data_IF_775469638248
#
_entry.id   IF_775469638248
#
_cell.length_a   1.000
_cell.length_b   1.000
_cell.length_c   1.000
_cell.angle_alpha   90.00
_cell.angle_beta   90.00
_cell.angle_gamma   90.00
#
_symmetry.space_group_name_H-M   'P 1'
#
loop_
_entity.id
_entity.type
_entity.pdbx_description
1 polymer ?
#
# COMPACT_ATOMS: atom_id res chain seq x y z
N UNK A 1 47.24 -22.75 24.27
CA UNK A 1 46.38 -22.69 22.59
C UNK A 1 45.67 -21.13 22.74
N UNK A 2 46.73 -20.09 22.48
CA UNK A 2 46.29 -18.70 22.12
C UNK A 2 45.71 -18.13 21.51
N UNK A 3 44.15 -17.73 21.46
CA UNK A 3 43.26 -16.85 20.69
C UNK A 3 44.03 -16.13 20.14
N UNK A 4 44.06 -16.60 18.59
CA UNK A 4 44.50 -15.51 17.28
C UNK A 4 43.87 -14.15 17.43
N UNK A 5 44.80 -13.77 17.29
CA UNK A 5 44.83 -12.00 17.34
C UNK A 5 43.85 -11.48 16.37
N UNK A 6 43.88 -12.35 15.65
CA UNK A 6 42.49 -12.21 14.16
C UNK A 6 40.79 -12.05 14.67
N UNK A 7 41.13 -13.27 15.34
CA UNK A 7 39.84 -13.70 16.06
C UNK A 7 38.75 -12.05 17.36
N UNK A 8 39.74 -12.29 18.36
CA UNK A 8 40.02 -11.13 19.21
C UNK A 8 39.38 -9.28 18.77
N UNK A 9 40.09 -9.31 17.13
CA UNK A 9 39.59 -8.09 17.06
C UNK A 9 37.75 -8.23 16.24
N UNK A 10 38.25 -9.36 15.31
CA UNK A 10 36.74 -9.60 15.12
C UNK A 10 35.32 -9.41 16.03
N UNK A 11 35.96 -10.53 17.19
CA UNK A 11 34.84 -10.28 18.22
C UNK A 11 34.84 -9.00 18.89
N UNK A 12 35.57 -7.78 19.03
CA UNK A 12 35.70 -7.12 19.23
C UNK A 12 34.74 -5.83 18.43
N UNK A 13 35.07 -5.73 17.43
CA UNK A 13 34.12 -5.32 16.59
C UNK A 13 33.17 -5.68 16.63
N UNK A 14 32.32 -6.88 16.41
CA UNK A 14 31.00 -7.35 16.72
C UNK A 14 30.59 -6.94 18.04
N UNK A 15 31.02 -6.85 18.71
CA UNK A 15 30.58 -6.36 20.28
C UNK A 15 30.55 -4.95 20.40
N UNK A 16 31.13 -4.34 19.49
CA UNK A 16 30.91 -2.99 19.71
C UNK A 16 29.66 -2.85 18.77
N UNK A 17 29.45 -3.14 17.37
CA UNK A 17 28.16 -3.35 16.40
C UNK A 17 27.31 -3.37 17.20
N UNK A 18 27.37 -4.88 18.12
CA UNK A 18 25.88 -5.47 19.07
C UNK A 18 25.46 -4.33 20.05
N UNK A 19 26.50 -3.63 20.61
CA UNK A 19 26.47 -2.90 21.35
C UNK A 19 26.10 -1.34 21.31
N UNK A 20 26.37 -0.97 19.99
CA UNK A 20 25.57 0.63 19.73
C UNK A 20 24.39 0.04 19.03
N UNK A 21 23.88 -0.88 18.18
CA UNK A 21 23.19 -1.71 17.11
C UNK A 21 21.46 -1.81 17.88
N UNK A 22 21.97 -2.76 18.45
CA UNK A 22 20.94 -3.88 19.89
C UNK A 22 20.01 -2.77 20.55
N UNK A 23 20.40 -1.65 21.27
CA UNK A 23 19.36 -0.88 21.90
C UNK A 23 18.63 0.03 20.95
N UNK A 24 19.22 0.31 19.49
CA UNK A 24 18.32 1.07 18.58
C UNK A 24 17.84 0.36 18.24
N UNK A 25 18.04 -1.21 17.23
CA UNK A 25 16.82 -2.11 16.88
C UNK A 25 15.93 -2.22 17.68
N UNK A 26 16.43 -2.00 19.04
CA UNK A 26 15.24 -2.71 20.27
C UNK A 26 14.10 -1.51 20.40
N UNK A 27 14.34 0.05 20.39
CA UNK A 27 13.52 1.00 20.51
C UNK A 27 12.74 1.98 19.40
N UNK A 28 13.56 1.14 17.60
CA UNK A 28 13.34 1.88 16.79
C UNK A 28 12.29 0.35 16.00
N UNK A 29 12.53 -0.62 16.68
CA UNK A 29 11.18 -1.70 16.05
C UNK A 29 9.75 -1.12 16.21
N UNK A 30 9.36 -0.39 17.31
CA UNK A 30 7.86 -0.11 17.40
C UNK A 30 7.70 0.87 16.47
N UNK A 31 8.94 1.87 15.99
CA UNK A 31 8.92 2.75 15.24
C UNK A 31 8.84 2.85 13.74
N UNK A 32 8.79 1.71 13.57
CA UNK A 32 8.88 1.52 12.13
C UNK A 32 7.30 0.94 11.33
N UNK A 33 6.07 0.94 12.20
CA UNK A 33 5.44 0.52 11.41
C UNK A 33 4.78 1.84 11.52
N UNK A 34 5.34 2.47 12.65
CA UNK A 34 4.27 4.40 12.60
C UNK A 34 4.66 5.15 11.47
N UNK A 35 5.85 4.90 11.12
CA UNK A 35 7.25 5.45 10.20
C UNK A 35 5.92 5.21 9.04
N UNK A 36 5.87 3.59 8.77
CA UNK A 36 5.10 3.33 7.63
C UNK A 36 3.47 4.04 7.47
N UNK A 37 3.65 4.25 8.38
CA UNK A 37 1.78 4.47 8.20
C UNK A 37 1.57 6.13 8.02
N UNK A 38 2.36 7.04 8.47
CA UNK A 38 2.84 8.34 8.48
C UNK A 38 3.38 8.78 6.99
N UNK A 39 3.73 7.81 6.32
CA UNK A 39 4.94 7.61 4.87
C UNK A 39 3.34 7.57 4.30
N UNK A 40 2.70 6.59 4.17
CA UNK A 40 1.63 6.03 3.82
C UNK A 40 0.75 7.30 4.00
N UNK A 41 0.42 7.37 4.88
CA UNK A 41 -1.02 8.31 5.07
C UNK A 41 -0.56 10.17 4.28
N UNK A 42 0.78 10.48 4.37
CA UNK A 42 1.68 12.06 3.91
C UNK A 42 1.59 11.68 2.53
N UNK A 43 1.54 10.41 1.82
CA UNK A 43 1.75 10.27 0.65
C UNK A 43 0.63 9.57 -0.41
N UNK A 44 0.03 9.21 0.47
CA UNK A 44 -1.14 7.93 -0.64
C UNK A 44 -2.54 8.30 -0.21
N UNK A 45 -2.63 8.56 0.71
CA UNK A 45 -3.94 8.56 1.53
C UNK A 45 -5.00 9.15 0.47
N UNK A 46 -4.39 10.97 0.69
CA UNK A 46 -5.24 11.70 -0.96
C UNK A 46 -5.07 11.16 -1.98
N UNK A 47 -3.99 10.98 -2.20
CA UNK A 47 -3.93 10.04 -4.09
C UNK A 47 -5.05 9.35 -4.14
N UNK A 48 -5.28 8.47 -3.08
CA UNK A 48 -6.51 7.23 -3.30
C UNK A 48 -7.90 7.60 -2.95
N UNK A 49 -8.31 8.98 -2.35
CA UNK A 49 -9.59 9.64 -1.81
C UNK A 49 -9.77 10.57 -3.16
N UNK A 50 -8.30 10.79 -3.48
CA UNK A 50 -8.77 11.85 -5.03
C UNK A 50 -9.87 11.20 -6.01
N UNK A 51 -8.42 9.58 -6.53
CA UNK A 51 -9.01 8.80 -7.19
C UNK A 51 -10.59 8.73 -6.74
N UNK A 52 -10.59 7.98 -6.04
CA UNK A 52 -12.36 7.43 -5.45
C UNK A 52 -13.16 8.81 -5.47
N UNK A 53 -12.86 10.04 -5.09
CA UNK A 53 -13.94 11.41 -5.72
C UNK A 53 -14.32 10.93 -6.92
N UNK A 54 -13.12 10.70 -7.89
CA UNK A 54 -13.46 11.21 -9.42
C UNK A 54 -14.57 9.60 -9.64
N UNK A 55 -14.60 8.80 -9.25
CA UNK A 55 -15.52 7.74 -9.69
C UNK A 55 -16.61 7.76 -9.23
N UNK A 56 -16.83 8.79 -8.16
CA UNK A 56 -18.55 8.96 -7.13
C UNK A 56 -19.20 9.58 -8.98
N UNK A 57 -20.82 8.77 -8.75
CA UNK A 57 -22.07 9.65 -9.53
C UNK A 57 -22.23 10.70 -8.67
N UNK A 58 -23.61 11.16 -9.36
CA UNK A 58 -24.11 12.53 -9.18
C UNK A 58 -25.03 11.78 -7.62
N UNK A 59 -25.07 12.94 -6.40
CA UNK A 59 -25.45 13.04 -5.01
C UNK A 59 -25.26 11.82 -3.84
N UNK A 60 -26.11 11.62 -3.68
CA UNK A 60 -25.60 10.54 -2.23
C UNK A 60 -25.51 9.40 -2.30
N UNK A 61 -26.60 8.68 -3.79
CA UNK A 61 -26.52 7.23 -4.23
C UNK A 61 -25.08 7.58 -5.13
N UNK A 62 -24.42 8.48 -5.31
CA UNK A 62 -23.01 8.15 -6.47
C UNK A 62 -22.27 7.21 -5.57
N UNK A 63 -22.39 7.04 -4.50
CA UNK A 63 -21.47 6.02 -3.86
C UNK A 63 -22.00 4.15 -4.64
N UNK A 64 -23.18 3.74 -5.06
CA UNK A 64 -23.48 2.85 -5.48
C UNK A 64 -23.40 3.03 -7.03
N UNK A 65 -23.89 4.64 -7.46
CA UNK A 65 -24.20 4.28 -9.16
C UNK A 65 -22.63 5.33 -9.75
N UNK A 66 -21.84 4.50 -10.01
CA UNK A 66 -20.60 5.31 -10.04
C UNK A 66 -20.45 5.99 -11.40
N UNK A 67 -19.59 7.11 -11.30
CA UNK A 67 -19.24 8.00 -12.79
C UNK A 67 -19.36 7.52 -14.09
N UNK A 68 -19.57 7.41 -15.55
CA UNK A 68 -18.98 6.74 -16.56
C UNK A 68 -17.68 6.90 -16.42
N UNK A 69 -17.15 7.80 -16.30
CA UNK A 69 -15.53 7.81 -16.02
C UNK A 69 -14.91 6.77 -14.97
N UNK A 70 -15.24 6.56 -14.38
CA UNK A 70 -15.11 5.36 -13.40
C UNK A 70 -14.78 4.20 -14.08
N UNK A 71 -16.10 3.73 -15.05
CA UNK A 71 -15.88 2.75 -15.74
C UNK A 71 -14.83 2.80 -17.02
N UNK A 72 -14.55 3.95 -17.74
CA UNK A 72 -13.35 4.24 -18.07
C UNK A 72 -11.76 3.93 -17.13
N UNK A 73 -12.47 4.28 -16.12
CA UNK A 73 -10.58 4.17 -15.71
C UNK A 73 -10.12 3.29 -15.17
N UNK A 74 -11.52 2.23 -15.04
CA UNK A 74 -11.10 0.97 -14.67
C UNK A 74 -11.06 -0.52 -15.69
N UNK A 75 -12.28 -0.12 -17.02
CA UNK A 75 -12.65 -1.27 -17.97
C UNK A 75 -12.18 -0.16 -19.14
N UNK A 76 -11.22 0.55 -19.87
CA UNK A 76 -11.14 1.38 -20.68
C UNK A 76 -11.17 0.58 -22.08
N UNK A 77 -11.26 -0.35 -22.32
CA UNK A 77 -11.24 -1.08 -23.58
C UNK A 77 -12.61 -1.51 -23.69
N UNK A 78 -13.69 -2.26 -22.64
CA UNK A 78 -14.73 -2.42 -22.71
C UNK A 78 -15.32 -1.13 -22.89
N UNK A 79 -15.25 0.20 -22.38
CA UNK A 79 -16.03 1.10 -22.53
C UNK A 79 -15.98 1.82 -23.89
N UNK A 80 -14.31 1.56 -24.07
CA UNK A 80 -14.09 2.00 -26.26
C UNK A 80 -14.91 1.04 -27.17
N UNK A 81 -15.23 -0.12 -26.79
CA UNK A 81 -16.05 -0.98 -27.22
C UNK A 81 -17.69 -0.94 -27.33
N UNK A 82 -18.18 -0.44 -26.20
CA UNK A 82 -19.19 -0.05 -25.96
C UNK A 82 -19.90 1.35 -26.16
N UNK A 83 -18.79 2.35 -27.05
CA UNK A 83 -18.79 3.29 -27.46
C UNK A 83 -19.62 4.98 -26.21
N UNK A 84 -18.63 4.06 -24.74
CA UNK A 84 -19.28 4.78 -23.60
C UNK A 84 -19.77 4.57 -23.10
N UNK A 85 -21.22 3.71 -23.40
CA UNK A 85 -22.85 3.51 -22.77
C UNK A 85 -22.45 2.22 -22.14
N UNK A 86 -22.42 3.08 -20.42
CA UNK A 86 -22.27 1.91 -19.50
C UNK A 86 -23.72 1.11 -19.64
N UNK A 87 -24.50 1.46 -19.97
CA UNK A 87 -26.24 0.35 -20.12
C UNK A 87 -25.62 -1.15 -20.79
N UNK A 88 -24.98 -0.90 -21.70
CA UNK A 88 -24.04 -2.41 -21.79
C UNK A 88 -23.37 -3.02 -21.62
N UNK A 89 -22.78 -2.56 -20.12
CA UNK A 89 -22.30 -3.40 -19.25
C UNK A 89 -22.91 -4.42 -18.37
N UNK A 90 -22.13 -5.60 -18.14
CA UNK A 90 -23.00 -6.48 -16.90
C UNK A 90 -22.62 -5.82 -15.74
N UNK A 91 -23.39 -6.54 -14.63
CA UNK A 91 -23.38 -6.49 -13.16
C UNK A 91 -22.09 -6.51 -12.79
N UNK A 92 -21.38 -7.18 -13.29
CA UNK A 92 -20.04 -7.84 -12.79
C UNK A 92 -19.03 -5.97 -13.01
N UNK A 93 -19.29 -5.37 -14.09
CA UNK A 93 -18.23 -4.04 -14.39
C UNK A 93 -19.11 -3.31 -13.25
N UNK A 94 -20.60 -3.33 -13.07
CA UNK A 94 -20.14 -2.19 -12.18
C UNK A 94 -19.95 -3.17 -10.31
N UNK A 95 -19.78 -3.78 -10.21
CA UNK A 95 -19.83 -4.31 -9.30
C UNK A 95 -18.23 -4.49 -8.54
N UNK A 96 -17.49 -4.55 -9.85
CA UNK A 96 -15.93 -4.48 -9.50
C UNK A 96 -15.44 -2.66 -9.25
N UNK A 97 -16.51 -1.91 -10.24
CA UNK A 97 -16.27 -0.53 -10.18
C UNK A 97 -16.70 0.06 -8.64
N UNK A 98 -17.83 -0.22 -7.97
CA UNK A 98 -18.22 -0.47 -6.99
C UNK A 98 -17.36 -0.52 -5.69
N UNK A 99 -17.01 -1.94 -5.92
CA UNK A 99 -15.70 -2.33 -5.13
C UNK A 99 -14.33 -1.91 -4.82
N UNK A 100 -13.90 -1.73 -6.14
CA UNK A 100 -12.99 -0.45 -6.58
C UNK A 100 -12.71 1.01 -5.48
N UNK A 101 -13.94 1.11 -6.32
CA UNK A 101 -14.08 2.55 -5.27
C UNK A 101 -14.26 2.63 -3.37
N UNK A 102 -14.96 1.91 -3.52
CA UNK A 102 -14.86 1.74 -2.19
C UNK A 102 -13.79 0.93 -1.47
N UNK A 103 -12.70 0.70 -1.94
CA UNK A 103 -11.47 -0.50 -1.69
C UNK A 103 -10.10 0.99 -1.65
N UNK A 104 -10.72 2.34 -2.68
CA UNK A 104 -9.98 3.19 -2.41
C UNK A 104 -10.18 4.25 -1.14
N UNK A 105 -11.31 4.43 -0.59
CA UNK A 105 -11.91 5.08 0.69
C UNK A 105 -11.19 4.25 2.09
N UNK A 106 -11.82 2.90 1.48
CA UNK A 106 -11.85 2.05 3.10
C UNK A 106 -10.28 1.68 3.35
N UNK A 107 -9.75 1.07 2.70
CA UNK A 107 -8.03 0.65 2.74
C UNK A 107 -7.42 1.69 3.18
N UNK A 108 -6.68 2.77 2.39
CA UNK A 108 -6.03 3.64 3.24
C UNK A 108 -6.97 4.23 4.17
N UNK A 109 -8.11 5.00 4.70
CA UNK A 109 -8.45 5.33 6.27
C UNK A 109 -7.91 4.32 6.98
N UNK A 110 -8.23 2.41 6.91
CA UNK A 110 -8.35 1.58 7.63
C UNK A 110 -6.27 1.51 7.90
N UNK A 111 -5.55 1.62 7.37
CA UNK A 111 -3.78 1.83 7.37
C UNK A 111 -3.60 2.98 8.19
N UNK A 112 -4.23 3.96 7.79
CA UNK A 112 -3.88 5.35 8.59
C UNK A 112 -4.20 4.97 9.88
N UNK A 113 -5.33 5.00 9.91
CA UNK A 113 -6.50 4.94 11.79
C UNK A 113 -5.00 3.69 12.41
N UNK A 114 -4.98 2.36 11.88
CA UNK A 114 -4.02 1.12 12.34
C UNK A 114 -5.37 0.70 12.60
N UNK A 115 -6.10 0.10 11.75
CA UNK A 115 -7.50 -1.08 12.36
C UNK A 115 -7.06 -1.96 11.25
N UNK A 116 -6.91 -2.89 11.32
CA UNK A 116 -6.97 -4.27 10.66
C UNK A 116 -5.94 -4.48 9.96
N UNK A 117 -5.01 -3.40 10.27
CA UNK A 117 -3.86 -3.36 9.75
C UNK A 117 -3.28 -4.16 8.20
N UNK A 118 -2.84 -4.95 8.85
CA UNK A 118 -2.35 -5.97 8.22
C UNK A 118 -3.66 -6.69 6.94
N UNK A 119 -4.23 -6.84 7.45
CA UNK A 119 -5.61 -7.05 6.07
C UNK A 119 -5.67 -5.47 5.17
N UNK A 120 -5.80 -4.67 5.47
CA UNK A 120 -5.96 -3.40 5.29
C UNK A 120 -4.65 -3.23 3.79
N UNK A 121 -3.78 -3.80 4.38
CA UNK A 121 -2.25 -3.53 3.75
C UNK A 121 -1.69 -4.54 2.44
N UNK A 122 -3.00 -5.91 2.85
CA UNK A 122 -2.96 -6.99 2.00
C UNK A 122 -3.64 -6.28 0.51
N UNK A 123 -5.17 -6.25 1.48
CA UNK A 123 -5.81 -5.56 0.26
C UNK A 123 -5.25 -4.56 -0.85
N UNK A 124 -4.59 -3.45 0.02
CA UNK A 124 -3.95 -2.69 -0.83
C UNK A 124 -3.12 -2.62 -1.76
N UNK A 125 -2.24 -3.89 -1.31
CA UNK A 125 -1.46 -4.81 -2.38
C UNK A 125 -2.23 -5.64 -3.52
N UNK A 126 -3.46 -5.51 -3.37
CA UNK A 126 -3.75 -6.48 -4.49
C UNK A 126 -4.85 -5.01 -5.15
N UNK A 127 -4.94 -4.28 -4.70
CA UNK A 127 -5.42 -3.52 -5.61
C UNK A 127 -4.48 -2.52 -6.45
N UNK A 128 -3.36 -2.53 -5.80
CA UNK A 128 -2.40 -1.88 -6.56
C UNK A 128 -2.05 -2.64 -7.72
N UNK A 129 -1.56 -3.71 -7.57
CA UNK A 129 -1.35 -4.96 -8.60
C UNK A 129 -2.44 -4.82 -9.70
N UNK A 130 -3.79 -4.80 -9.22
CA UNK A 130 -5.41 -5.00 -9.87
C UNK A 130 -4.69 -3.37 -11.19
N UNK A 131 -4.12 -2.19 -10.13
CA UNK A 131 -4.26 -1.06 -10.61
C UNK A 131 -3.02 -0.75 -12.16
N UNK A 132 -1.97 -1.62 -11.39
CA UNK A 132 -1.28 -1.57 -12.09
C UNK A 132 -1.24 -2.04 -13.77
N UNK A 133 -2.00 -3.36 -13.22
CA UNK A 133 -2.60 -3.98 -14.79
C UNK A 133 -3.18 -3.70 -15.54
N UNK A 134 -4.13 -2.59 -14.80
CA UNK A 134 -5.16 -1.64 -15.51
C UNK A 134 -4.76 -0.97 -16.32
N UNK A 135 -3.52 0.28 -16.16
CA UNK A 135 -2.42 1.27 -16.51
C UNK A 135 -1.42 0.56 -17.62
N UNK A 136 -0.86 -0.80 -17.39
CA UNK A 136 -0.51 -1.15 -18.71
C UNK A 136 -0.97 -1.79 -19.68
N UNK A 137 -1.95 -2.40 -19.37
CA UNK A 137 -2.94 -3.65 -20.48
C UNK A 137 -4.13 -2.94 -20.98
N UNK A 138 -4.82 -2.03 -19.81
CA UNK A 138 -6.31 -1.47 -20.02
C UNK A 138 -5.62 -0.33 -20.77
N UNK A 139 -4.89 0.55 -20.48
CA UNK A 139 -4.56 2.02 -20.87
C UNK A 139 -3.49 1.98 -21.97
N UNK A 140 -3.05 0.93 -21.91
CA UNK A 140 -1.59 0.82 -23.16
C UNK A 140 -0.49 1.18 -22.46
N UNK A 141 -0.16 1.72 -21.12
CA UNK A 141 1.16 1.68 -20.56
C UNK A 141 2.59 1.04 -20.35
N UNK A 142 1.88 -0.26 -21.09
CA UNK A 142 3.65 -1.16 -20.93
C UNK A 142 4.40 -0.49 -22.68
N UNK A 143 3.57 0.16 -23.46
CA UNK A 143 4.54 0.54 -24.39
C UNK A 143 5.07 2.19 -24.67
N UNK A 144 5.13 2.50 -23.06
CA UNK A 144 5.50 3.93 -22.50
C UNK A 144 6.64 3.11 -21.49
N UNK A 145 7.62 3.86 -21.60
CA UNK A 145 8.94 3.91 -20.50
C UNK A 145 8.38 4.84 -19.06
N UNK A 146 7.71 5.82 -19.47
CA UNK A 146 7.65 6.73 -18.26
C UNK A 146 6.73 5.86 -17.32
N UNK A 147 5.72 5.20 -17.85
CA UNK A 147 4.74 4.38 -16.87
C UNK A 147 5.38 3.14 -16.61
N UNK A 148 5.94 2.41 -16.98
CA UNK A 148 6.43 1.23 -16.93
C UNK A 148 7.82 0.99 -15.96
N UNK A 149 8.73 2.10 -16.52
CA UNK A 149 9.69 2.35 -16.08
C UNK A 149 11.15 0.71 -16.50
N UNK A 150 11.98 0.91 -15.84
CA UNK A 150 13.03 -0.11 -16.05
C UNK A 150 14.19 0.05 -14.59
N UNK A 151 13.81 -1.19 -13.81
CA UNK A 151 15.14 -1.35 -12.74
C UNK A 151 16.35 -1.13 -13.19
N UNK A 152 17.24 -0.52 -12.31
CA UNK A 152 18.75 -0.63 -12.11
C UNK A 152 19.13 0.46 -13.20
N UNK A 153 18.55 1.41 -14.07
CA UNK A 153 18.60 2.43 -14.91
C UNK A 153 19.00 3.81 -14.17
N UNK A 154 18.89 4.99 -15.03
CA UNK A 154 19.32 6.52 -14.07
C UNK A 154 17.79 7.27 -13.77
N UNK A 155 16.83 6.39 -14.13
CA UNK A 155 15.46 7.46 -14.31
C UNK A 155 14.53 6.49 -13.19
N UNK A 156 14.46 7.54 -11.59
CA UNK A 156 13.94 7.20 -10.85
C UNK A 156 12.44 7.20 -10.36
N UNK A 157 11.55 7.38 -11.46
CA UNK A 157 10.37 7.94 -11.36
C UNK A 157 9.34 7.70 -11.94
N UNK A 158 9.78 6.83 -12.91
CA UNK A 158 8.22 5.87 -13.38
C UNK A 158 7.08 5.34 -12.24
N UNK A 159 6.05 5.18 -13.34
CA UNK A 159 5.53 4.93 -12.21
C UNK A 159 5.04 3.33 -11.70
N UNK A 160 5.19 2.76 -12.59
CA UNK A 160 5.21 0.90 -12.26
C UNK A 160 6.30 0.71 -11.52
N UNK A 161 7.37 0.89 -12.24
CA UNK A 161 8.66 0.14 -11.35
C UNK A 161 9.24 0.59 -10.40
N UNK A 162 9.19 1.86 -10.33
CA UNK A 162 9.70 2.78 -8.92
C UNK A 162 8.90 3.52 -7.88
N UNK A 163 7.91 4.25 -8.44
CA UNK A 163 7.03 4.58 -7.84
C UNK A 163 6.28 3.86 -6.73
N UNK A 164 5.78 2.50 -7.69
CA UNK A 164 4.73 1.37 -7.15
C UNK A 164 5.52 0.57 -6.21
N UNK A 165 6.86 0.17 -6.48
CA UNK A 165 8.00 -0.13 -5.65
C UNK A 165 7.64 0.21 -4.53
N UNK A 166 8.27 1.48 -3.95
CA UNK A 166 7.91 2.58 -2.80
C UNK A 166 6.57 1.88 -1.89
N UNK A 167 5.61 1.93 -2.68
CA UNK A 167 4.37 1.91 -2.30
C UNK A 167 4.37 0.32 -1.65
N UNK A 168 4.57 -0.18 -2.72
CA UNK A 168 4.85 -2.01 -2.06
C UNK A 168 5.73 -2.39 -0.47
N UNK A 169 7.08 -1.41 -1.27
CA UNK A 169 7.62 -1.80 0.44
C UNK A 169 7.08 -1.19 1.77
N UNK A 170 6.41 -0.29 1.64
CA UNK A 170 5.38 0.34 2.71
C UNK A 170 4.73 -0.89 3.18
N UNK A 171 3.81 -0.98 1.65
CA UNK A 171 2.64 -1.94 2.29
C UNK A 171 3.17 -3.47 3.16
N UNK A 172 3.92 -3.85 2.38
CA UNK A 172 4.54 -5.19 2.66
C UNK A 172 5.49 -5.08 4.34
N UNK A 173 5.67 -3.51 4.60
CA UNK A 173 6.42 -3.65 5.85
C UNK A 173 4.98 -3.70 6.86
N UNK A 174 3.94 -2.88 6.66
CA UNK A 174 2.91 -2.99 7.45
C UNK A 174 2.04 -4.32 7.46
N UNK A 175 2.28 -4.94 6.48
CA UNK A 175 2.11 -6.88 6.48
C UNK A 175 3.14 -7.59 7.98
N UNK A 176 3.90 -7.00 7.56
CA UNK A 176 4.62 -8.15 8.46
C UNK A 176 4.97 -7.62 9.75
N UNK A 177 4.87 -6.26 9.78
CA UNK A 177 5.44 -5.27 11.21
C UNK A 177 3.67 -5.54 11.57
N UNK A 178 2.52 -5.23 10.88
CA UNK A 178 1.19 -4.68 11.34
C UNK A 178 1.44 -3.15 11.71
N UNK A 179 0.36 -3.21 13.06
CA UNK A 179 -0.14 -1.42 12.81
C UNK A 179 0.86 -0.43 13.59
N UNK A 180 1.94 -0.77 14.88
CA UNK A 180 2.67 -0.32 15.63
C UNK A 180 1.76 -0.07 16.93
N UNK A 181 3.15 0.67 18.12
CA UNK A 181 2.53 1.17 19.05
C UNK A 181 1.34 2.37 18.90
N UNK A 182 0.48 3.30 17.99
CA UNK A 182 -0.41 3.66 18.24
C UNK A 182 -1.28 3.56 16.93
N UNK A 183 -1.73 2.73 17.68
CA UNK A 183 -3.11 2.03 16.38
C UNK A 183 -4.47 1.83 17.36
N UNK A 184 -5.66 1.60 16.60
CA UNK A 184 -6.86 0.69 16.94
C UNK A 184 -6.63 -0.50 17.23
N UNK A 185 -5.82 -1.20 16.19
CA UNK A 185 -5.22 -3.07 16.07
C UNK A 185 -4.51 -3.01 17.58
N UNK A 186 -4.27 -2.31 18.26
CA UNK A 186 -3.39 -2.26 19.69
C UNK A 186 -4.28 -2.15 20.98
N UNK A 187 -5.59 -0.88 20.78
CA UNK A 187 -6.33 -0.99 21.99
C UNK A 187 -6.98 -2.63 21.67
N UNK A 188 -7.84 -2.85 20.78
CA UNK A 188 -8.39 -3.79 20.54
C UNK A 188 -8.38 -4.95 21.20
N UNK A 189 -6.62 -5.32 20.90
CA UNK A 189 -5.97 -6.45 20.96
C UNK A 189 -5.95 -6.65 22.84
N UNK A 190 -5.93 -5.16 23.85
CA UNK A 190 -5.96 -5.01 24.51
C UNK A 190 -7.24 -5.39 25.31
N UNK A 191 -7.98 -4.81 24.89
CA UNK A 191 -9.66 -5.12 25.17
C UNK A 191 -10.14 -6.34 24.71
N UNK A 192 -9.58 -7.36 23.98
CA UNK A 192 -10.58 -8.37 23.57
C UNK A 192 -9.58 -9.74 24.08
N UNK A 193 -8.31 -9.86 24.20
CA UNK A 193 -7.29 -11.01 24.39
C UNK A 193 -6.62 -10.76 26.09
N UNK A 194 -6.97 -9.37 26.80
CA UNK A 194 -6.41 -9.45 28.07
C UNK A 194 -4.93 -9.55 28.08
N UNK A 195 -4.03 -9.08 26.89
CA UNK A 195 -2.92 -9.37 27.15
C UNK A 195 -2.05 -8.00 27.52
N UNK A 196 -0.75 -8.69 27.95
CA UNK A 196 0.08 -7.95 28.90
C UNK A 196 0.59 -7.05 27.61
N UNK A 197 0.74 -5.51 27.79
CA UNK A 197 1.73 -4.68 26.97
C UNK A 197 3.34 -5.53 27.01
N UNK A 198 3.57 -6.43 26.11
CA UNK A 198 5.12 -6.76 25.84
C UNK A 198 5.19 -5.37 24.45
N UNK A 199 6.29 -4.47 25.09
CA UNK A 199 7.09 -3.54 24.79
C UNK A 199 7.79 -4.23 23.45
#
# INVERSE_FOLDING_TARGET
MFPNRKTAAMDRLAFLHDSLFSPIERHLDGLVPLLARFVFAATLLMYFWSSALTKLGDGIMGIFVPSTGAYAQIFPKQMEAVVYDVSQLSIFHWAVVVAGTWAEFILPLLIVIGLFTRLAALGMIGFVVVQSLTDLYGHGGIAHAETLGAWFDKVPDSVILDQRAFWMLILVTLVIKGAGALSFDRILSRQILGAPATA
#
